data_IF_241001177023
#
_entry.id   IF_241001177023
#
_cell.length_a   1.000
_cell.length_b   1.000
_cell.length_c   1.000
_cell.angle_alpha   90.00
_cell.angle_beta   90.00
_cell.angle_gamma   90.00
#
_symmetry.space_group_name_H-M   'P 1'
#
loop_
_entity.id
_entity.type
_entity.pdbx_description
1 polymer ?
#
# COMPACT_ATOMS: atom_id res chain seq x y z
N UNK A 1 13.46 -9.06 2.66
CA UNK A 1 12.40 -8.76 1.63
C UNK A 1 11.44 -9.74 1.25
N UNK A 2 10.27 -9.41 0.97
CA UNK A 2 9.19 -10.80 0.16
C UNK A 2 9.52 -9.90 -1.24
N UNK A 3 9.70 -11.57 -2.18
CA UNK A 3 9.49 -11.33 -3.58
C UNK A 3 8.81 -12.68 -4.07
N UNK A 4 8.08 -12.10 -5.10
CA UNK A 4 7.21 -13.09 -5.90
C UNK A 4 7.11 -12.47 -7.52
N UNK A 5 6.71 -13.38 -7.96
CA UNK A 5 6.18 -12.78 -9.12
C UNK A 5 5.20 -11.47 -9.86
N UNK A 6 4.69 -11.69 -8.83
CA UNK A 6 3.14 -10.50 -8.58
C UNK A 6 3.78 -9.11 -8.06
N UNK A 7 4.71 -9.62 -6.95
CA UNK A 7 5.12 -7.88 -6.10
C UNK A 7 6.62 -8.51 -5.29
N UNK A 8 7.18 -7.21 -5.15
CA UNK A 8 8.02 -7.08 -4.31
C UNK A 8 7.33 -6.37 -2.95
N UNK A 9 8.09 -6.64 -1.50
CA UNK A 9 7.48 -6.00 -0.51
C UNK A 9 9.22 -5.89 -0.42
N UNK A 10 9.48 -4.85 0.35
CA UNK A 10 10.97 -4.19 1.45
C UNK A 10 10.89 -2.63 1.94
N UNK A 11 11.63 -3.08 2.85
CA UNK A 11 11.60 -1.96 4.02
C UNK A 11 12.75 -0.99 3.67
N UNK A 12 12.02 0.46 3.10
CA UNK A 12 13.15 1.54 2.87
C UNK A 12 12.90 2.17 4.06
N UNK A 13 14.34 2.07 4.59
CA UNK A 13 14.77 2.55 6.09
C UNK A 13 14.92 4.30 5.72
N UNK A 14 15.52 4.59 4.45
CA UNK A 14 15.28 6.45 4.77
C UNK A 14 14.44 6.85 4.71
N UNK A 15 13.22 6.42 4.29
CA UNK A 15 12.10 7.06 4.70
C UNK A 15 11.06 6.59 6.01
N UNK A 16 11.81 5.30 6.23
CA UNK A 16 10.95 4.43 7.48
C UNK A 16 9.98 3.96 6.92
N UNK A 17 9.70 3.54 5.82
CA UNK A 17 8.42 3.24 5.02
C UNK A 17 8.31 1.66 4.45
N UNK A 18 7.35 1.07 4.73
CA UNK A 18 7.26 -0.02 3.66
C UNK A 18 6.74 0.22 2.20
N UNK A 19 8.05 -0.31 1.13
CA UNK A 19 7.37 -0.16 -0.37
C UNK A 19 6.95 -1.52 -0.83
N UNK A 20 5.42 -1.63 -1.35
CA UNK A 20 4.82 -2.89 -2.01
C UNK A 20 4.83 -2.26 -3.61
N UNK A 21 5.76 -2.94 -4.42
CA UNK A 21 5.71 -2.74 -5.58
C UNK A 21 5.08 -3.88 -6.57
N UNK A 22 3.76 -3.41 -7.35
CA UNK A 22 2.87 -4.56 -7.71
C UNK A 22 3.61 -4.40 -9.25
N UNK A 23 3.92 -5.79 -9.70
CA UNK A 23 4.06 -5.72 -11.41
C UNK A 23 3.18 -6.26 -11.89
N UNK A 24 2.33 -7.29 -11.64
CA UNK A 24 0.85 -8.02 -13.17
C UNK A 24 -0.21 -8.13 -11.39
N UNK A 25 -1.43 -8.32 -12.34
CA UNK A 25 -2.57 -8.73 -11.82
C UNK A 25 -2.33 -10.11 -10.98
N UNK A 26 -3.09 -9.97 -9.53
CA UNK A 26 -3.15 -10.67 -8.74
C UNK A 26 -4.57 -11.18 -7.80
N UNK A 27 -4.93 -11.42 -7.19
CA UNK A 27 -5.73 -11.63 -6.14
C UNK A 27 -5.72 -13.13 -5.63
N UNK A 28 -6.44 -13.04 -4.36
CA UNK A 28 -6.54 -13.77 -3.29
C UNK A 28 -5.27 -13.96 -2.40
N UNK A 29 -5.21 -14.76 -2.28
CA UNK A 29 -3.80 -14.97 -1.27
C UNK A 29 -2.51 -14.50 -1.78
N UNK A 30 -2.18 -14.66 -3.54
CA UNK A 30 -1.14 -14.04 -3.75
C UNK A 30 -0.82 -12.18 -3.97
N UNK A 31 -2.53 -12.04 -3.29
CA UNK A 31 -2.42 -10.26 -2.81
C UNK A 31 -2.55 -9.94 -2.06
N UNK A 32 -2.90 -10.76 -0.66
CA UNK A 32 -2.94 -10.52 0.69
C UNK A 32 -1.64 -11.18 1.06
N UNK A 33 -0.75 -11.83 0.84
CA UNK A 33 0.14 -12.25 1.49
C UNK A 33 1.10 -11.33 1.29
N UNK A 34 1.40 -10.51 0.34
CA UNK A 34 3.01 -9.38 0.41
C UNK A 34 2.21 -8.24 1.58
N UNK A 35 0.90 -8.37 1.29
CA UNK A 35 0.39 -7.09 2.62
C UNK A 35 0.37 -7.70 3.82
N UNK A 36 0.31 -8.96 4.06
CA UNK A 36 0.52 -8.98 5.43
C UNK A 36 2.08 -9.29 6.07
N UNK A 37 2.52 -9.58 4.94
CA UNK A 37 4.21 -9.43 4.98
C UNK A 37 4.54 -7.69 5.90
N UNK A 38 4.08 -6.49 4.58
CA UNK A 38 3.95 -5.26 4.54
C UNK A 38 3.26 -5.42 6.34
N UNK A 39 2.39 -5.55 6.86
CA UNK A 39 2.05 -5.38 8.42
C UNK A 39 2.84 -5.71 9.17
N UNK A 40 3.77 -6.91 9.13
CA UNK A 40 4.34 -7.28 9.79
C UNK A 40 5.98 -6.29 9.75
N UNK A 41 6.30 -5.66 9.02
CA UNK A 41 7.07 -4.59 9.23
C UNK A 41 6.93 -3.61 9.51
N UNK A 42 5.40 -3.04 9.49
CA UNK A 42 4.47 -1.97 10.03
C UNK A 42 4.69 -2.07 11.28
N UNK A 43 4.33 -3.54 12.02
CA UNK A 43 4.64 -3.76 13.18
C UNK A 43 6.22 -3.54 14.40
N UNK A 44 6.99 -3.57 13.46
CA UNK A 44 8.66 -3.87 13.14
C UNK A 44 9.41 -2.63 13.90
N UNK A 45 8.62 -1.37 13.11
CA UNK A 45 9.26 -0.35 13.13
C UNK A 45 8.03 0.69 13.38
N UNK A 46 8.86 1.16 14.05
CA UNK A 46 7.98 2.32 15.24
C UNK A 46 7.55 3.75 14.28
N UNK A 47 6.48 4.22 13.66
CA UNK A 47 5.81 5.10 13.04
C UNK A 47 6.39 4.78 11.78
N UNK A 48 6.23 3.28 11.06
CA UNK A 48 6.36 3.24 10.00
C UNK A 48 5.11 2.98 9.11
N UNK A 49 5.15 3.93 7.80
CA UNK A 49 3.94 4.07 7.15
C UNK A 49 3.93 2.80 5.53
N UNK A 50 2.97 3.31 4.74
CA UNK A 50 2.98 2.06 3.75
C UNK A 50 2.98 3.15 2.34
N UNK A 51 3.79 1.81 1.31
CA UNK A 51 3.72 2.99 0.25
C UNK A 51 3.40 2.07 -1.03
N UNK A 52 2.44 2.12 -1.60
CA UNK A 52 2.10 1.46 -2.54
C UNK A 52 2.55 1.94 -4.24
N UNK A 53 3.63 0.84 -5.01
CA UNK A 53 3.81 1.42 -5.87
C UNK A 53 2.56 0.52 -7.04
N UNK A 54 1.78 1.83 -7.70
CA UNK A 54 1.10 0.91 -8.50
C UNK A 54 1.21 1.50 -9.80
N UNK A 55 2.22 1.90 -10.44
CA UNK A 55 2.53 2.14 -12.08
C UNK A 55 2.40 1.16 -12.41
N UNK A 56 3.11 0.05 -12.24
CA UNK A 56 2.51 -1.66 -13.13
C UNK A 56 1.10 -2.33 -12.20
N UNK A 57 0.37 -1.42 -11.56
CA UNK A 57 -0.64 -2.20 -11.15
C UNK A 57 -2.01 -1.92 -11.72
N UNK A 58 -3.06 -2.66 -10.90
CA UNK A 58 -4.59 -3.01 -11.84
C UNK A 58 -5.23 -3.10 -10.64
N UNK A 59 -6.63 -2.85 -11.56
CA UNK A 59 -7.63 -2.89 -10.81
C UNK A 59 -7.97 -4.27 -9.46
N UNK A 60 -7.93 -4.06 -8.34
CA UNK A 60 -8.41 -5.11 -7.38
C UNK A 60 -9.75 -5.97 -7.80
N UNK A 61 -10.06 -6.98 -7.19
CA UNK A 61 -11.36 -7.90 -7.67
C UNK A 61 -11.91 -7.24 -6.13
N UNK A 62 -13.40 -7.27 -6.01
CA UNK A 62 -14.17 -6.48 -5.05
C UNK A 62 -14.00 -7.25 -3.43
N UNK A 63 -13.31 -8.14 -3.30
CA UNK A 63 -13.42 -9.23 -2.36
C UNK A 63 -12.05 -8.58 -1.58
N UNK A 64 -10.87 -8.19 -2.48
CA UNK A 64 -9.97 -8.26 -2.04
C UNK A 64 -9.68 -6.32 -1.77
N UNK A 65 -10.53 -5.26 -2.14
CA UNK A 65 -10.77 -4.12 -2.41
C UNK A 65 -11.46 -4.49 -0.72
N UNK A 66 -12.28 -5.19 -0.54
CA UNK A 66 -13.08 -5.05 1.22
C UNK A 66 -12.18 -6.13 2.11
N UNK A 67 -11.63 -6.15 1.49
CA UNK A 67 -10.37 -7.16 2.74
C UNK A 67 -9.41 -6.36 2.86
N UNK A 68 -8.86 -4.72 2.42
CA UNK A 68 -8.03 -4.12 2.31
C UNK A 68 -8.62 -2.80 3.13
N UNK A 69 -10.45 -2.56 3.64
CA UNK A 69 -10.42 -1.54 3.62
C UNK A 69 -10.95 -2.16 5.25
N UNK A 70 -11.62 -3.80 5.50
CA UNK A 70 -12.09 -3.78 6.80
C UNK A 70 -10.73 -4.33 7.47
N UNK A 71 -9.68 -4.91 6.57
CA UNK A 71 -8.29 -6.19 7.56
C UNK A 71 -7.28 -4.71 7.63
N UNK A 72 -6.47 -4.76 6.31
CA UNK A 72 -5.35 -4.17 6.32
C UNK A 72 -5.20 -3.25 7.09
N UNK A 73 -6.09 -1.74 6.37
CA UNK A 73 -6.12 -1.14 6.85
C UNK A 73 -6.06 -0.34 8.60
N UNK A 74 -7.37 -0.92 9.22
CA UNK A 74 -7.17 -0.83 10.31
C UNK A 74 -6.03 -1.44 11.27
N UNK A 75 -5.77 -2.44 11.02
CA UNK A 75 -4.72 -3.51 10.74
C UNK A 75 -3.22 -2.38 11.18
N UNK A 76 -2.57 -1.97 9.89
CA UNK A 76 -2.07 -0.98 10.02
C UNK A 76 -2.14 0.03 10.64
N UNK A 77 -2.95 0.95 10.99
CA UNK A 77 -3.58 2.07 11.82
C UNK A 77 -3.04 1.78 13.50
N UNK A 78 -3.63 0.06 13.75
CA UNK A 78 -3.21 -0.08 14.87
C UNK A 78 -1.71 -0.39 15.13
N UNK A 79 -0.89 -0.64 14.41
CA UNK A 79 0.62 -0.93 14.13
C UNK A 79 1.36 0.45 14.11
N UNK A 80 0.72 1.34 13.98
CA UNK A 80 1.43 2.59 14.10
C UNK A 80 1.48 3.28 12.77
N UNK A 81 0.74 2.80 11.68
CA UNK A 81 0.94 3.73 10.21
C UNK A 81 -0.04 4.67 10.33
N UNK A 82 0.39 5.78 9.96
CA UNK A 82 -0.48 7.16 9.39
C UNK A 82 -0.08 7.51 8.35
N UNK A 83 0.03 6.90 7.36
CA UNK A 83 -0.27 7.82 6.07
C UNK A 83 -0.04 6.67 5.21
N UNK A 84 -0.86 6.49 4.22
CA UNK A 84 -0.38 5.41 2.74
C UNK A 84 -0.28 6.39 1.79
N UNK A 85 0.93 6.10 1.03
CA UNK A 85 1.38 6.90 -0.40
C UNK A 85 1.16 5.98 -1.59
N UNK A 86 0.40 6.47 -2.44
CA UNK A 86 0.53 5.59 -3.83
C UNK A 86 1.07 6.53 -4.50
N UNK A 87 2.21 5.44 -5.48
CA UNK A 87 3.20 6.03 -6.43
C UNK A 87 2.01 5.84 -7.69
N UNK A 88 2.01 6.96 -8.39
CA UNK A 88 1.07 6.38 -9.59
C UNK A 88 1.94 7.01 -11.04
N UNK A 89 1.18 7.19 -11.85
CA UNK A 89 1.88 7.71 -13.20
C UNK A 89 1.40 8.54 -13.86
N UNK A 90 1.56 9.75 -14.03
CA UNK A 90 0.46 11.12 -15.09
C UNK A 90 -0.45 10.18 -15.93
N UNK A 91 -0.28 9.18 -16.58
CA UNK A 91 -1.47 8.48 -17.06
C UNK A 91 -2.27 7.26 -16.92
N UNK A 92 -1.87 7.29 -15.35
CA UNK A 92 -2.32 5.63 -14.67
C UNK A 92 -3.85 6.32 -14.38
N UNK A 93 -4.62 5.36 -14.82
CA UNK A 93 -6.19 5.00 -14.83
C UNK A 93 -6.26 4.89 -13.33
N UNK A 94 -5.50 4.16 -12.63
CA UNK A 94 -6.01 3.76 -11.24
C UNK A 94 -6.07 5.16 -10.71
N UNK A 95 -5.76 6.03 -10.67
CA UNK A 95 -5.76 7.12 -9.52
C UNK A 95 -7.15 7.46 -9.16
N UNK A 96 -8.15 7.33 -10.23
CA UNK A 96 -9.90 7.29 -9.16
C UNK A 96 -10.06 6.06 -8.80
N UNK A 97 -9.68 5.01 -9.25
CA UNK A 97 -9.56 3.90 -7.93
C UNK A 97 -9.33 4.06 -6.52
N UNK A 98 -8.37 4.81 -6.59
CA UNK A 98 -7.37 4.56 -5.28
C UNK A 98 -8.33 5.56 -4.52
N UNK A 99 -8.58 6.87 -5.34
CA UNK A 99 -9.09 8.10 -4.43
C UNK A 99 -10.60 7.35 -3.92
N UNK A 100 -11.27 6.64 -4.48
CA UNK A 100 -12.41 5.70 -4.17
C UNK A 100 -11.98 4.68 -2.98
N UNK A 101 -10.90 4.23 -2.78
CA UNK A 101 -10.81 3.33 -2.05
C UNK A 101 -10.63 4.95 -0.69
N UNK A 102 -9.96 5.63 -0.71
CA UNK A 102 -9.28 6.60 -0.27
C UNK A 102 -10.99 7.14 1.02
N UNK A 103 -11.59 7.19 -0.24
CA UNK A 103 -13.07 7.69 0.48
C UNK A 103 -13.70 6.83 1.27
N UNK A 104 -13.23 5.70 0.87
CA UNK A 104 -14.06 4.30 1.88
C UNK A 104 -13.99 4.52 2.78
N UNK A 105 -12.39 4.65 3.26
CA UNK A 105 -11.79 4.15 4.15
C UNK A 105 -12.29 5.32 5.69
N UNK A 106 -11.32 4.57 7.10
CA UNK A 106 -11.29 5.66 8.19
C UNK A 106 -10.82 7.05 7.87
N UNK A 107 -11.00 8.15 8.75
CA UNK A 107 -10.86 9.36 8.76
C UNK A 107 -9.05 9.11 9.68
N UNK A 108 -9.11 7.64 9.93
CA UNK A 108 -7.60 8.11 11.20
C UNK A 108 -6.57 7.62 10.15
N UNK A 109 -6.54 7.64 8.85
CA UNK A 109 -5.08 7.56 8.12
C UNK A 109 -5.23 8.64 6.96
N UNK A 110 -3.79 9.11 6.82
CA UNK A 110 -4.14 9.78 5.54
C UNK A 110 -3.30 9.32 4.45
N UNK A 111 -4.55 9.90 2.63
CA UNK A 111 -3.78 9.10 2.02
C UNK A 111 -3.33 10.68 1.05
N UNK A 112 -1.75 9.99 0.32
CA UNK A 112 -1.13 10.75 -0.34
C UNK A 112 -0.73 9.94 -2.03
N UNK A 113 -1.03 10.64 -2.97
CA UNK A 113 -0.12 10.37 -4.46
C UNK A 113 0.60 11.12 -4.63
N UNK A 114 2.11 9.97 -4.76
CA UNK A 114 3.39 10.77 -5.48
C UNK A 114 3.66 10.15 -6.34
N UNK A 115 4.54 10.78 -7.61
CA UNK A 115 5.45 10.30 -8.70
C UNK A 115 6.36 9.68 -8.30
N UNK A 116 7.20 9.42 -7.10
CA UNK A 116 8.27 9.04 -6.60
C UNK A 116 8.43 9.08 -4.97
N UNK A 117 9.52 8.24 -4.43
CA UNK A 117 10.08 7.76 -3.11
C UNK A 117 10.25 9.30 -2.44
N UNK A 118 11.20 9.75 -3.43
CA UNK A 118 11.79 11.41 -2.83
C UNK A 118 10.92 12.71 -2.40
N UNK A 119 9.24 12.10 -3.22
CA UNK A 119 8.45 12.98 -2.67
C UNK A 119 8.19 13.27 -1.22
N UNK A 120 8.37 12.06 -0.48
CA UNK A 120 8.19 11.38 1.02
C UNK A 120 8.82 12.24 2.17
N UNK A 121 8.43 13.13 2.92
CA UNK A 121 8.31 14.30 3.76
C UNK A 121 8.29 13.64 4.99
N UNK A 122 9.06 13.25 5.78
CA UNK A 122 9.20 13.24 7.49
C UNK A 122 9.30 13.94 8.25
#
# INVERSE_FOLDING_TARGET
MYISEYCEVDYEEKYNVVLVKWKKFCCNLDYRKPLEYALDIIREHENCDYVADTRSGFENIPEDTQWVAEYFMPTAVEYGCKCIYFIIDENNSLKEELEGQANDSSDKIEFRYIYSLEEIEK
#
